data_IF_196021117754
#
_entry.id   IF_196021117754
#
_cell.length_a   1.000
_cell.length_b   1.000
_cell.length_c   1.000
_cell.angle_alpha   90.00
_cell.angle_beta   90.00
_cell.angle_gamma   90.00
#
_symmetry.space_group_name_H-M   'P 1'
#
loop_
_entity.id
_entity.type
_entity.pdbx_description
1 polymer ?
#
# COMPACT_ATOMS: atom_id res chain seq x y z
N UNK A 1 -48.13 8.86 -18.49
CA UNK A 1 -47.39 7.74 -19.21
C UNK A 1 -45.97 8.26 -19.96
N UNK A 2 -45.68 9.42 -19.82
CA UNK A 2 -44.47 9.66 -20.73
C UNK A 2 -43.23 9.60 -19.34
N UNK A 3 -43.68 10.02 -18.89
CA UNK A 3 -42.89 10.09 -17.50
C UNK A 3 -42.52 8.73 -16.82
N UNK A 4 -42.77 7.50 -16.92
CA UNK A 4 -43.27 6.05 -16.50
C UNK A 4 -41.91 5.90 -17.58
N UNK A 5 -42.34 5.90 -19.25
CA UNK A 5 -41.84 5.03 -20.10
C UNK A 5 -40.24 5.76 -19.91
N UNK A 6 -39.51 6.99 -19.53
CA UNK A 6 -39.09 7.37 -19.58
C UNK A 6 -37.75 7.07 -18.04
N UNK A 7 -38.40 6.63 -16.94
CA UNK A 7 -38.11 6.13 -16.26
C UNK A 7 -37.53 4.67 -16.41
N UNK A 8 -38.38 3.79 -16.99
CA UNK A 8 -37.95 2.24 -17.47
C UNK A 8 -36.39 2.51 -18.63
N UNK A 9 -36.48 3.60 -19.85
CA UNK A 9 -35.28 3.36 -20.47
C UNK A 9 -34.49 3.95 -19.83
N UNK A 10 -34.24 4.76 -18.38
CA UNK A 10 -33.45 4.93 -17.99
C UNK A 10 -32.63 3.80 -17.17
N UNK A 11 -33.36 3.53 -16.69
CA UNK A 11 -33.23 2.26 -15.36
C UNK A 11 -32.66 0.87 -16.22
N UNK A 12 -33.08 0.84 -17.90
CA UNK A 12 -32.54 -0.20 -18.66
C UNK A 12 -30.99 0.16 -19.09
N UNK A 13 -31.17 1.72 -19.70
CA UNK A 13 -29.47 2.06 -19.86
C UNK A 13 -28.68 2.44 -18.67
N UNK A 14 -28.77 2.35 -17.45
CA UNK A 14 -28.27 1.77 -16.27
C UNK A 14 -27.65 0.54 -15.92
N UNK A 15 -28.36 -0.26 -16.33
CA UNK A 15 -28.40 -2.26 -15.77
C UNK A 15 -27.44 -2.10 -17.44
N UNK A 16 -27.84 -1.53 -18.65
CA UNK A 16 -26.84 -2.30 -19.61
C UNK A 16 -25.06 -1.25 -19.39
N UNK A 17 -25.14 -0.40 -18.72
CA UNK A 17 -23.86 0.35 -18.66
C UNK A 17 -23.30 -0.48 -17.61
N UNK A 18 -23.80 -1.06 -16.42
CA UNK A 18 -23.36 -1.47 -14.69
C UNK A 18 -22.68 -3.17 -15.80
N UNK A 19 -23.41 -3.68 -16.42
CA UNK A 19 -22.99 -5.09 -17.35
C UNK A 19 -21.79 -4.48 -18.18
N UNK A 20 -21.77 -3.51 -18.46
CA UNK A 20 -20.36 -3.05 -19.50
C UNK A 20 -19.46 -2.87 -18.95
N UNK A 21 -19.20 -1.85 -17.96
CA UNK A 21 -18.68 -1.96 -16.83
C UNK A 21 -17.68 -2.95 -16.22
N UNK A 22 -18.63 -3.95 -15.82
CA UNK A 22 -18.31 -5.26 -15.05
C UNK A 22 -17.85 -6.07 -16.14
N UNK A 23 -17.85 -6.33 -17.40
CA UNK A 23 -17.35 -7.21 -18.73
C UNK A 23 -16.07 -6.31 -18.81
N UNK A 24 -15.70 -4.75 -18.54
CA UNK A 24 -14.46 -4.40 -18.92
C UNK A 24 -13.76 -4.24 -18.18
N UNK A 25 -13.77 -4.57 -16.80
CA UNK A 25 -13.35 -5.14 -15.75
C UNK A 25 -12.79 -6.51 -15.70
N UNK A 26 -13.70 -7.59 -15.96
CA UNK A 26 -13.45 -9.06 -15.98
C UNK A 26 -12.65 -8.86 -17.20
N UNK A 27 -12.69 -8.50 -18.46
CA UNK A 27 -11.57 -8.68 -19.63
C UNK A 27 -10.31 -8.04 -19.40
N UNK A 28 -10.48 -6.82 -18.73
CA UNK A 28 -8.89 -6.05 -18.59
C UNK A 28 -8.40 -7.19 -17.43
N UNK A 29 -8.43 -7.33 -16.20
CA UNK A 29 -8.04 -8.29 -15.28
C UNK A 29 -7.86 -9.75 -15.68
N UNK A 30 -8.46 -10.42 -16.95
CA UNK A 30 -7.90 -11.69 -17.73
C UNK A 30 -7.17 -11.00 -18.64
N UNK A 31 -7.08 -10.39 -19.26
CA UNK A 31 -5.74 -10.01 -19.87
C UNK A 31 -4.94 -9.43 -19.14
N UNK A 32 -4.79 -8.93 -18.10
CA UNK A 32 -3.71 -8.65 -16.74
C UNK A 32 -3.10 -10.32 -16.39
N UNK A 33 -3.54 -10.91 -15.82
CA UNK A 33 -3.72 -12.68 -15.94
C UNK A 33 -2.96 -13.19 -17.05
N UNK A 34 -3.38 -12.94 -17.91
CA UNK A 34 -2.53 -13.76 -19.01
C UNK A 34 -1.87 -12.91 -19.62
N UNK A 35 -1.23 -12.16 -19.56
CA UNK A 35 -0.16 -11.25 -19.92
C UNK A 35 1.09 -11.53 -18.93
N UNK A 36 0.81 -11.90 -17.63
CA UNK A 36 1.57 -12.73 -16.53
C UNK A 36 1.99 -13.83 -16.75
N UNK A 37 0.93 -14.74 -17.37
CA UNK A 37 0.73 -15.88 -17.78
C UNK A 37 1.98 -16.56 -18.75
N UNK A 38 1.58 -15.84 -19.52
CA UNK A 38 2.32 -16.08 -20.82
C UNK A 38 3.80 -15.44 -21.22
N UNK A 39 4.00 -14.48 -20.38
CA UNK A 39 5.50 -13.81 -20.21
C UNK A 39 6.12 -14.66 -19.44
N UNK A 40 5.76 -15.62 -18.27
CA UNK A 40 6.42 -16.26 -17.62
C UNK A 40 7.75 -17.14 -17.58
N UNK A 41 7.97 -17.60 -18.99
CA UNK A 41 8.49 -18.13 -19.69
C UNK A 41 9.82 -17.74 -19.88
N UNK A 42 9.65 -16.44 -20.60
CA UNK A 42 10.32 -15.54 -21.46
C UNK A 42 10.89 -14.51 -20.22
N UNK A 43 10.61 -14.36 -18.93
CA UNK A 43 10.91 -13.51 -18.00
C UNK A 43 11.84 -14.62 -17.09
N UNK A 44 12.09 -15.69 -17.22
CA UNK A 44 13.27 -16.62 -16.75
C UNK A 44 14.57 -16.30 -17.44
N UNK A 45 14.32 -16.99 -18.48
CA UNK A 45 15.62 -16.64 -19.55
C UNK A 45 16.12 -15.25 -19.83
N UNK A 46 15.11 -14.01 -19.49
CA UNK A 46 15.40 -12.35 -19.40
C UNK A 46 16.01 -12.15 -18.16
N UNK A 47 15.61 -12.53 -17.25
CA UNK A 47 16.20 -12.53 -15.76
C UNK A 47 17.61 -13.12 -15.90
N UNK A 48 17.94 -14.18 -16.66
CA UNK A 48 19.16 -14.93 -16.55
C UNK A 48 20.05 -14.21 -17.07
N UNK A 49 19.83 -13.38 -18.60
CA UNK A 49 20.30 -12.90 -19.46
C UNK A 49 20.59 -10.84 -18.89
N UNK A 50 19.77 -10.69 -18.43
CA UNK A 50 19.98 -9.35 -17.31
C UNK A 50 21.11 -9.53 -16.01
N UNK A 51 20.89 -10.75 -15.32
CA UNK A 51 21.76 -11.03 -13.87
C UNK A 51 23.06 -10.63 -14.54
N UNK A 52 23.55 -11.77 -16.01
CA UNK A 52 24.95 -11.60 -16.81
C UNK A 52 25.49 -10.66 -16.85
N UNK A 53 24.39 -8.99 -17.25
CA UNK A 53 24.97 -7.92 -18.04
C UNK A 53 24.89 -7.26 -16.60
N UNK A 54 24.22 -7.24 -15.37
CA UNK A 54 24.11 -6.12 -14.44
C UNK A 54 25.11 -6.47 -12.76
N UNK A 55 25.70 -8.19 -13.58
CA UNK A 55 26.33 -8.26 -12.28
C UNK A 55 25.61 -8.67 -10.58
N UNK A 56 24.24 -8.25 -11.04
CA UNK A 56 23.02 -8.30 -9.22
C UNK A 56 21.97 -9.22 -9.92
N UNK A 57 21.79 -9.97 -9.38
CA UNK A 57 20.44 -10.76 -10.02
C UNK A 57 19.25 -10.63 -9.55
N UNK A 58 19.16 -9.87 -7.95
CA UNK A 58 18.16 -9.13 -7.42
C UNK A 58 17.55 -7.74 -8.22
N UNK A 59 18.48 -7.21 -8.84
CA UNK A 59 18.13 -5.81 -9.64
C UNK A 59 17.70 -6.08 -11.05
N UNK A 60 18.39 -7.34 -11.70
CA UNK A 60 17.77 -8.27 -12.31
C UNK A 60 16.24 -8.41 -12.99
N UNK A 61 16.26 -9.58 -11.53
CA UNK A 61 14.78 -10.48 -11.00
C UNK A 61 13.82 -8.55 -10.93
N UNK A 62 14.06 -7.78 -10.31
CA UNK A 62 13.16 -6.33 -9.68
C UNK A 62 12.81 -6.03 -11.48
N UNK A 63 14.02 -5.72 -12.09
CA UNK A 63 13.62 -4.85 -13.51
C UNK A 63 12.22 -5.48 -14.30
N UNK A 64 12.91 -6.57 -14.51
CA UNK A 64 12.18 -7.71 -14.93
C UNK A 64 10.45 -7.94 -14.61
N UNK A 65 10.29 -8.73 -13.47
CA UNK A 65 9.62 -8.27 -12.59
C UNK A 65 8.27 -6.68 -12.86
N UNK A 66 9.00 -5.89 -13.00
CA UNK A 66 8.62 -4.53 -12.98
C UNK A 66 8.17 -4.13 -14.17
N UNK A 67 8.87 -4.52 -15.29
CA UNK A 67 8.92 -4.79 -16.90
C UNK A 67 7.14 -5.35 -17.10
N UNK A 68 7.18 -6.79 -16.34
CA UNK A 68 6.08 -7.42 -16.81
C UNK A 68 5.00 -7.20 -16.24
N UNK A 69 4.90 -6.30 -14.78
CA UNK A 69 4.03 -5.37 -14.68
C UNK A 69 3.27 -4.23 -15.24
N UNK A 70 4.33 -3.99 -16.03
CA UNK A 70 3.84 -2.46 -16.53
C UNK A 70 3.58 -3.19 -18.06
N UNK A 71 3.54 -4.29 -18.79
CA UNK A 71 3.36 -4.77 -19.64
C UNK A 71 2.12 -5.35 -19.49
N UNK A 72 2.04 -5.90 -18.24
CA UNK A 72 0.06 -6.19 -17.98
C UNK A 72 -0.95 -5.06 -17.88
N UNK A 73 -0.20 -4.16 -17.26
CA UNK A 73 -1.00 -3.05 -17.08
C UNK A 73 -1.23 -2.20 -18.26
N UNK A 74 -0.58 -2.64 -19.16
CA UNK A 74 -0.77 -1.54 -20.59
C UNK A 74 -1.71 -2.54 -21.54
N UNK A 75 -1.47 -4.13 -21.44
CA UNK A 75 -2.57 -4.68 -21.87
C UNK A 75 -3.63 -4.59 -21.54
N UNK A 76 -3.91 -4.49 -20.02
CA UNK A 76 -5.18 -4.50 -19.42
C UNK A 76 -5.72 -3.12 -20.04
N UNK A 77 -4.80 -1.49 -19.87
CA UNK A 77 -5.37 -0.82 -19.97
C UNK A 77 -5.86 -0.64 -21.98
N UNK A 78 -5.13 -1.35 -22.50
CA UNK A 78 -5.29 -1.57 -24.59
C UNK A 78 -6.95 -2.00 -24.54
N UNK A 79 -7.06 -3.29 -23.34
CA UNK A 79 -8.44 -4.30 -23.37
C UNK A 79 -9.81 -3.34 -23.15
N UNK A 80 -9.21 -2.40 -21.86
CA UNK A 80 -10.46 -1.34 -21.46
C UNK A 80 -10.60 -0.53 -22.80
N UNK A 81 -9.62 0.01 -23.47
CA UNK A 81 -9.66 1.38 -24.37
C UNK A 81 -10.64 0.42 -25.53
N UNK A 82 -10.31 -0.55 -25.41
CA UNK A 82 -10.81 -1.69 -26.82
C UNK A 82 -12.40 -1.70 -26.64
N UNK A 83 -13.11 -2.10 -24.96
CA UNK A 83 -14.38 -2.37 -24.63
C UNK A 83 -14.85 -0.86 -24.67
N UNK A 84 -14.60 0.27 -24.33
CA UNK A 84 -14.57 1.71 -24.35
C UNK A 84 -15.33 1.87 -25.88
N UNK A 85 -14.40 1.51 -27.47
CA UNK A 85 -14.37 1.77 -28.48
C UNK A 85 -15.86 1.41 -29.07
N UNK A 86 -15.97 0.06 -28.52
CA UNK A 86 -16.71 -1.00 -28.74
C UNK A 86 -18.19 -0.45 -28.50
N UNK A 87 -18.40 0.80 -27.82
CA UNK A 87 -19.51 1.34 -27.80
C UNK A 87 -20.33 0.77 -26.10
N UNK A 88 -19.81 -0.68 -25.58
CA UNK A 88 -20.78 -1.56 -24.75
C UNK A 88 -20.54 -0.30 -23.30
N UNK A 89 -19.26 0.69 -23.11
CA UNK A 89 -19.42 1.18 -22.03
C UNK A 89 -19.13 2.56 -22.48
N UNK A 90 -20.00 3.75 -22.20
CA UNK A 90 -20.00 4.99 -22.21
C UNK A 90 -18.47 5.90 -21.74
N UNK A 91 -18.33 6.61 -23.01
CA UNK A 91 -16.65 7.05 -22.57
C UNK A 91 -16.90 8.43 -21.40
N UNK A 92 -18.29 9.14 -21.53
CA UNK A 92 -18.25 9.96 -20.71
C UNK A 92 -18.27 9.59 -19.23
N UNK A 93 -19.14 8.21 -18.97
CA UNK A 93 -18.89 7.40 -17.09
C UNK A 93 -17.66 6.76 -17.09
N UNK A 94 -17.12 6.17 -18.24
CA UNK A 94 -15.54 6.58 -17.81
C UNK A 94 -14.54 7.35 -17.42
N UNK A 95 -14.55 8.35 -17.92
CA UNK A 95 -14.51 9.62 -17.67
C UNK A 95 -14.15 10.42 -16.12
N UNK A 96 -15.97 10.27 -15.74
CA UNK A 96 -16.45 11.05 -14.84
C UNK A 96 -15.70 9.92 -13.44
N UNK A 97 -15.93 8.64 -13.59
CA UNK A 97 -15.58 7.48 -12.80
C UNK A 97 -14.09 7.25 -12.52
N UNK A 98 -12.99 7.31 -13.09
CA UNK A 98 -11.69 6.70 -12.87
C UNK A 98 -10.87 8.15 -13.91
N UNK A 99 -11.24 9.11 -14.17
CA UNK A 99 -10.49 10.28 -14.65
C UNK A 99 -10.34 11.72 -13.89
N UNK A 100 -11.63 11.92 -13.55
CA UNK A 100 -12.11 13.16 -12.57
C UNK A 100 -11.83 13.26 -11.39
N UNK A 101 -11.45 11.93 -10.53
CA UNK A 101 -11.72 11.60 -9.38
C UNK A 101 -9.94 12.06 -9.10
N UNK A 102 -9.32 11.56 -10.11
CA UNK A 102 -7.87 11.55 -10.08
C UNK A 102 -7.58 13.50 -10.28
N UNK A 103 -8.04 13.89 -11.42
CA UNK A 103 -7.83 15.19 -11.73
C UNK A 103 -8.54 16.22 -10.56
N UNK A 104 -9.18 16.25 -10.10
CA UNK A 104 -9.97 16.47 -8.28
C UNK A 104 -8.92 16.09 -7.32
N UNK A 105 -7.98 15.48 -7.31
CA UNK A 105 -7.19 15.53 -6.30
C UNK A 105 -6.22 16.51 -6.65
N UNK A 106 -5.65 16.33 -7.54
CA UNK A 106 -4.16 17.19 -8.27
C UNK A 106 -4.52 18.71 -8.73
N UNK A 107 -6.51 19.31 -8.83
CA UNK A 107 -7.02 20.38 -8.52
C UNK A 107 -7.01 21.07 -7.34
N UNK A 108 -7.67 20.42 -6.50
CA UNK A 108 -7.80 20.45 -5.16
C UNK A 108 -6.24 21.18 -4.42
N UNK A 109 -5.14 20.08 -4.27
CA UNK A 109 -3.82 20.12 -4.16
C UNK A 109 -2.63 20.82 -4.56
N UNK A 110 -3.28 21.02 -5.85
CA UNK A 110 -1.92 21.14 -6.95
C UNK A 110 -1.09 20.10 -7.42
N UNK A 111 0.05 19.89 -8.16
CA UNK A 111 0.67 19.57 -8.56
C UNK A 111 1.96 19.27 -7.49
N UNK A 112 2.69 20.30 -6.90
CA UNK A 112 3.81 20.19 -5.95
C UNK A 112 2.95 19.54 -4.46
N UNK A 113 1.92 19.36 -3.97
CA UNK A 113 1.55 19.47 -2.79
C UNK A 113 1.03 17.93 -3.04
N UNK A 114 0.35 17.02 -4.31
CA UNK A 114 -0.27 16.68 -4.99
C UNK A 114 0.65 15.00 -4.73
N UNK A 115 1.73 15.49 -5.58
CA UNK A 115 2.83 14.22 -5.38
C UNK A 115 3.62 13.99 -3.99
N UNK A 116 3.71 14.82 -3.00
CA UNK A 116 4.06 15.23 -2.09
C UNK A 116 3.69 13.61 -1.02
N UNK A 117 2.06 13.83 -1.37
CA UNK A 117 1.03 13.26 -0.53
C UNK A 117 0.74 11.95 -0.95
N UNK A 118 0.97 11.73 -2.09
CA UNK A 118 1.06 10.58 -3.03
C UNK A 118 2.32 9.79 -2.57
N UNK A 119 3.37 10.26 -2.65
CA UNK A 119 4.39 9.59 -2.02
C UNK A 119 4.73 9.14 -0.98
N UNK A 120 4.14 9.88 0.51
CA UNK A 120 3.64 9.59 1.38
C UNK A 120 2.65 8.15 1.82
N UNK A 121 1.52 8.43 1.03
CA UNK A 121 0.48 7.57 1.06
C UNK A 121 1.08 5.98 0.34
N UNK A 122 2.27 5.81 -0.40
CA UNK A 122 2.92 4.91 -0.85
C UNK A 122 4.00 4.31 -0.43
N UNK A 123 4.77 5.44 0.80
CA UNK A 123 5.81 5.25 1.94
C UNK A 123 5.47 4.34 2.97
N UNK A 124 3.83 5.10 3.36
CA UNK A 124 4.12 5.34 4.83
C UNK A 124 4.31 3.94 5.55
N UNK A 125 3.59 2.97 5.30
CA UNK A 125 3.68 1.57 5.55
C UNK A 125 5.35 0.76 5.09
N UNK A 126 5.99 1.67 4.24
CA UNK A 126 7.22 0.43 3.56
C UNK A 126 7.74 -0.24 4.66
N UNK A 127 8.11 0.34 5.95
CA UNK A 127 9.44 0.07 7.35
C UNK A 127 8.29 -1.30 7.59
N UNK A 128 6.97 -1.14 8.10
CA UNK A 128 6.02 -2.68 8.57
C UNK A 128 5.58 -3.92 7.64
N UNK A 129 5.64 -3.12 6.43
CA UNK A 129 5.22 -4.20 5.25
C UNK A 129 6.59 -4.88 4.79
N UNK A 130 7.62 -3.84 4.60
CA UNK A 130 8.02 -5.29 4.08
C UNK A 130 9.58 -5.96 5.21
N UNK A 131 9.14 -5.20 6.64
CA UNK A 131 9.44 -6.35 7.90
C UNK A 131 8.47 -7.43 7.94
N UNK A 132 7.42 -7.19 7.66
CA UNK A 132 6.16 -8.22 8.33
C UNK A 132 6.10 -9.51 7.36
N UNK A 133 7.02 -9.36 6.42
CA UNK A 133 7.10 -10.57 5.41
C UNK A 133 7.78 -11.38 5.98
N UNK A 134 8.82 -11.40 6.11
CA UNK A 134 10.02 -11.98 7.01
C UNK A 134 10.06 -12.67 8.18
N UNK A 135 8.92 -12.05 9.04
CA UNK A 135 8.89 -11.85 10.67
C UNK A 135 8.37 -13.69 11.22
N UNK A 136 7.57 -14.14 10.39
CA UNK A 136 7.01 -15.41 10.69
C UNK A 136 8.43 -16.81 10.50
N UNK A 137 9.06 -16.00 9.76
CA UNK A 137 10.49 -17.05 9.44
C UNK A 137 11.52 -16.78 10.33
N UNK A 138 11.68 -15.73 10.53
CA UNK A 138 12.38 -15.10 11.92
C UNK A 138 11.66 -15.88 13.27
N UNK A 139 11.08 -16.02 13.76
CA UNK A 139 10.73 -16.19 14.68
C UNK A 139 10.61 -17.76 15.03
N UNK A 140 10.36 -18.55 13.99
CA UNK A 140 10.61 -19.96 13.43
C UNK A 140 12.36 -20.03 13.44
N UNK A 141 13.20 -19.43 13.14
CA UNK A 141 14.65 -19.55 13.08
C UNK A 141 15.38 -19.32 14.38
N UNK A 142 14.41 -18.08 15.10
CA UNK A 142 14.98 -18.29 16.77
C UNK A 142 14.70 -19.43 17.80
N UNK A 143 13.65 -20.36 16.83
CA UNK A 143 13.78 -21.90 17.82
C UNK A 143 12.04 -21.07 18.82
N UNK A 144 11.19 -20.20 18.34
CA UNK A 144 9.76 -20.58 18.54
C UNK A 144 9.09 -21.76 18.20
N UNK A 145 8.11 -21.80 19.08
CA UNK A 145 7.40 -22.79 18.52
C UNK A 145 5.99 -22.19 17.51
N UNK A 146 5.56 -23.43 16.97
CA UNK A 146 4.52 -22.42 15.96
C UNK A 146 3.13 -22.41 16.98
N UNK A 147 3.05 -23.20 17.88
CA UNK A 147 2.11 -23.14 19.32
C UNK A 147 2.35 -21.38 19.94
N UNK A 148 3.72 -21.21 20.13
CA UNK A 148 3.91 -20.01 20.80
C UNK A 148 4.03 -18.89 20.10
N UNK A 149 4.02 -19.01 19.09
CA UNK A 149 4.14 -17.95 17.20
C UNK A 149 2.50 -17.29 17.64
N UNK A 150 1.84 -18.51 17.51
CA UNK A 150 0.04 -18.12 17.32
C UNK A 150 -0.77 -17.58 18.46
N UNK A 151 0.46 -18.24 19.52
CA UNK A 151 -0.57 -17.40 21.04
C UNK A 151 0.31 -16.35 21.54
N UNK A 152 1.34 -15.90 21.19
CA UNK A 152 1.71 -14.48 21.29
C UNK A 152 1.80 -13.68 20.17
N UNK A 153 2.55 -14.06 18.85
CA UNK A 153 2.49 -12.76 17.54
C UNK A 153 0.83 -12.88 17.31
N UNK A 154 0.01 -13.69 16.89
CA UNK A 154 -1.60 -13.84 16.61
C UNK A 154 -2.50 -13.00 17.58
N UNK A 155 -2.77 -14.23 18.29
CA UNK A 155 -3.98 -13.62 19.55
C UNK A 155 -3.04 -12.13 20.16
N UNK A 156 -2.43 -12.64 21.33
CA UNK A 156 -1.93 -11.56 22.13
C UNK A 156 -1.60 -10.06 21.43
N UNK A 157 -0.74 -10.23 20.09
CA UNK A 157 -0.30 -9.36 19.18
C UNK A 157 -1.89 -9.07 18.23
N UNK A 158 -2.92 -8.91 18.00
CA UNK A 158 -4.34 -8.81 17.58
C UNK A 158 -4.64 -7.95 18.84
N UNK A 159 -4.37 -8.32 20.16
CA UNK A 159 -5.27 -7.99 20.86
C UNK A 159 -4.70 -6.06 21.04
N UNK A 160 -3.30 -6.04 21.16
CA UNK A 160 -2.08 -5.19 21.08
C UNK A 160 -2.31 -3.87 19.90
N UNK A 161 -2.93 -4.52 19.02
CA UNK A 161 -3.26 -3.89 17.62
C UNK A 161 -4.67 -3.07 18.08
N UNK A 162 -5.36 -3.59 18.41
CA UNK A 162 -6.85 -3.26 18.51
C UNK A 162 -6.85 -2.17 19.35
N UNK A 163 -6.07 -2.38 20.77
CA UNK A 163 -5.62 -1.67 21.09
C UNK A 163 -4.95 -0.34 21.24
N UNK A 164 -3.99 -0.06 20.43
CA UNK A 164 -3.10 0.55 19.66
C UNK A 164 -4.30 1.44 18.97
N UNK A 165 -5.08 1.05 18.06
CA UNK A 165 -6.06 1.19 16.83
C UNK A 165 -6.99 2.22 17.51
N UNK A 166 -7.48 1.90 18.52
CA UNK A 166 -8.22 2.90 19.57
C UNK A 166 -7.31 3.77 20.03
N UNK A 167 -6.32 3.60 20.72
CA UNK A 167 -5.76 4.75 20.78
C UNK A 167 -5.02 6.04 19.87
N UNK A 168 -5.09 5.20 18.50
CA UNK A 168 -4.63 5.90 17.38
C UNK A 168 -5.32 6.87 17.19
N UNK A 169 -6.87 6.38 17.14
CA UNK A 169 -8.01 7.26 16.71
C UNK A 169 -8.13 8.11 17.84
N UNK A 170 -8.50 7.95 18.89
CA UNK A 170 -8.38 8.68 20.05
C UNK A 170 -7.61 10.54 20.24
N UNK A 171 -6.14 9.71 19.96
CA UNK A 171 -4.97 10.76 19.85
C UNK A 171 -5.18 11.35 18.55
N UNK A 172 -5.28 11.16 17.36
CA UNK A 172 -5.83 11.58 16.15
C UNK A 172 -6.78 12.50 16.31
N UNK A 173 -8.09 12.46 17.05
CA UNK A 173 -8.96 13.84 17.48
C UNK A 173 -8.43 14.83 18.28
N UNK A 174 -7.73 14.37 19.31
CA UNK A 174 -7.27 14.99 20.30
C UNK A 174 -5.93 15.51 19.69
N UNK A 175 -5.17 15.89 19.34
CA UNK A 175 -4.05 16.26 18.90
C UNK A 175 -3.68 16.41 17.29
N UNK A 176 -4.50 15.94 16.16
CA UNK A 176 -4.45 16.07 14.70
C UNK A 176 -3.70 14.77 14.33
N UNK A 177 -4.50 14.64 13.08
CA UNK A 177 -4.08 12.99 12.72
C UNK A 177 -2.23 13.04 11.99
N UNK A 178 -1.44 14.81 11.58
CA UNK A 178 -0.88 14.78 11.21
C UNK A 178 0.38 14.46 12.48
N UNK A 179 0.12 14.56 13.31
CA UNK A 179 0.82 14.66 14.41
C UNK A 179 0.87 13.00 15.02
N UNK A 180 -0.39 12.40 15.07
CA UNK A 180 -0.13 11.12 15.21
C UNK A 180 0.18 10.48 14.27
N UNK A 181 0.14 10.53 12.71
CA UNK A 181 0.73 9.83 11.62
C UNK A 181 2.61 9.85 12.08
N UNK A 182 2.93 10.80 12.24
CA UNK A 182 3.81 11.55 12.53
C UNK A 182 4.83 10.46 14.07
N UNK A 183 4.15 10.00 14.83
CA UNK A 183 3.99 9.21 16.25
C UNK A 183 4.03 8.18 15.67
N UNK A 184 2.75 7.38 15.04
CA UNK A 184 2.98 6.53 14.50
C UNK A 184 4.33 5.44 13.38
N UNK A 185 4.58 6.18 12.64
CA UNK A 185 5.91 6.32 12.17
C UNK A 185 7.05 6.20 12.56
N UNK A 186 7.20 7.11 13.46
CA UNK A 186 8.56 6.78 14.50
C UNK A 186 8.34 5.72 15.79
N UNK A 187 7.72 5.66 16.01
CA UNK A 187 7.10 4.50 16.96
C UNK A 187 7.19 2.97 16.12
N UNK A 188 7.02 2.92 15.19
CA UNK A 188 7.36 1.51 13.89
C UNK A 188 8.93 1.32 13.43
N UNK A 189 9.21 3.04 13.31
CA UNK A 189 10.99 2.67 12.96
C UNK A 189 11.60 2.13 14.53
N UNK A 190 11.13 2.73 15.64
CA UNK A 190 11.68 2.39 16.86
C UNK A 190 11.68 0.62 17.28
N UNK A 191 10.19 0.11 16.96
CA UNK A 191 9.75 -1.69 16.99
C UNK A 191 10.70 -1.98 16.35
N UNK A 192 11.14 -1.96 14.85
CA UNK A 192 12.00 -2.84 14.18
C UNK A 192 13.31 -2.98 14.60
N UNK A 193 13.60 -1.81 15.53
CA UNK A 193 14.99 -2.33 16.35
C UNK A 193 14.77 -2.94 17.56
N UNK A 194 14.28 -3.11 18.34
CA UNK A 194 13.41 -4.00 19.11
C UNK A 194 13.30 -5.05 18.26
N UNK A 195 13.35 -5.94 17.31
CA UNK A 195 13.33 -6.88 16.64
C UNK A 195 15.12 -7.31 16.35
N UNK A 196 15.69 -6.31 16.06
CA UNK A 196 17.04 -6.32 16.01
C UNK A 196 17.86 -6.70 17.37
N UNK A 197 16.94 -6.16 18.58
CA UNK A 197 17.51 -6.53 19.84
C UNK A 197 17.50 -8.00 20.01
N UNK A 198 15.68 -8.93 19.70
CA UNK A 198 15.53 -10.30 19.57
C UNK A 198 16.30 -11.08 18.93
N UNK A 199 16.78 -10.58 17.72
CA UNK A 199 18.18 -10.93 17.25
C UNK A 199 19.61 -11.84 17.85
N UNK A 200 19.75 -10.77 18.89
CA UNK A 200 20.89 -10.69 19.89
C UNK A 200 20.90 -11.49 21.27
N UNK A 201 19.76 -11.40 21.14
CA UNK A 201 19.07 -12.19 22.67
C UNK A 201 18.91 -13.74 22.34
N UNK A 202 18.51 -14.14 21.59
CA UNK A 202 17.55 -15.43 20.86
C UNK A 202 16.41 -15.20 21.50
N UNK A 203 16.29 -16.77 21.93
CA UNK A 203 14.74 -17.33 22.31
C UNK A 203 14.77 -16.93 23.46
N UNK A 204 13.97 -15.91 23.71
CA UNK A 204 12.96 -15.13 25.07
C UNK A 204 11.76 -15.31 24.78
N UNK A 205 10.97 -15.63 25.86
CA UNK A 205 9.35 -15.28 25.56
C UNK A 205 8.97 -13.97 26.12
N UNK A 206 9.76 -13.57 27.48
CA UNK A 206 9.77 -12.76 27.74
C UNK A 206 9.27 -11.27 26.80
N UNK A 207 11.12 -11.25 25.99
CA UNK A 207 11.61 -10.32 25.08
C UNK A 207 10.32 -10.06 24.37
N UNK A 208 10.16 -11.60 23.89
CA UNK A 208 8.85 -11.74 22.47
C UNK A 208 7.82 -11.02 22.65
N UNK A 209 7.30 -11.21 24.05
CA UNK A 209 5.61 -10.50 24.45
C UNK A 209 6.18 -8.76 24.70
N UNK A 210 7.53 -8.38 24.81
CA UNK A 210 7.52 -6.98 24.93
C UNK A 210 7.58 -6.46 23.48
N UNK A 211 8.16 -6.99 22.45
CA UNK A 211 8.27 -6.78 20.97
C UNK A 211 7.23 -6.71 20.61
N UNK A 212 6.56 -7.93 20.73
CA UNK A 212 5.27 -7.87 20.00
C UNK A 212 4.17 -7.01 20.64
N UNK A 213 4.05 -6.63 22.02
CA UNK A 213 3.45 -5.71 22.40
C UNK A 213 3.81 -4.16 21.34
N UNK A 214 4.85 -3.92 21.85
CA UNK A 214 5.38 -2.34 21.41
C UNK A 214 4.77 -2.45 19.82
N UNK A 215 5.34 -3.55 18.89
CA UNK A 215 5.11 -3.54 17.92
C UNK A 215 3.26 -3.05 17.24
N UNK A 216 2.75 -4.43 17.65
CA UNK A 216 1.45 -4.64 17.14
C UNK A 216 0.79 -2.99 17.54
N UNK A 217 1.03 -2.85 19.32
CA UNK A 217 0.14 -1.24 19.73
C UNK A 217 0.45 -0.01 18.37
N UNK A 218 2.01 0.47 18.19
CA UNK A 218 2.27 0.72 17.31
C UNK A 218 1.55 1.00 16.02
N UNK A 219 1.75 -0.09 15.27
CA UNK A 219 1.29 -0.46 13.98
C UNK A 219 -0.81 -0.56 14.04
N UNK A 220 -1.13 -0.94 15.40
CA UNK A 220 -2.43 0.01 15.18
C UNK A 220 -2.73 1.67 15.53
N UNK A 221 -1.95 2.03 15.92
CA UNK A 221 -1.60 3.39 16.47
C UNK A 221 -1.71 4.06 15.00
N UNK A 222 -0.48 3.39 13.95
CA UNK A 222 0.05 3.86 13.18
C UNK A 222 -1.25 3.76 12.06
N UNK A 223 -2.05 3.00 12.38
CA UNK A 223 -2.83 2.31 10.67
C UNK A 223 -4.24 3.26 10.91
N UNK A 224 -4.39 3.50 12.86
CA UNK A 224 -6.02 4.31 12.62
C UNK A 224 -5.88 5.55 12.29
N UNK A 225 -4.44 6.66 12.44
CA UNK A 225 -3.86 7.92 12.06
C UNK A 225 -3.69 7.87 10.29
N UNK A 226 -3.24 6.68 10.18
CA UNK A 226 -3.38 6.31 8.20
C UNK A 226 -4.49 6.25 7.55
N UNK A 227 -5.88 5.83 8.03
CA UNK A 227 -7.00 5.64 7.54
C UNK A 227 -7.50 7.08 7.80
N UNK A 228 -7.71 7.66 9.03
CA UNK A 228 -8.12 8.63 8.89
C UNK A 228 -7.54 10.07 8.46
N UNK A 229 -6.20 9.57 7.81
CA UNK A 229 -5.15 10.95 7.04
C UNK A 229 -6.23 10.50 5.30
N UNK A 230 -6.10 9.58 4.79
CA UNK A 230 -6.70 8.99 3.59
C UNK A 230 -8.16 9.62 3.50
N UNK A 231 -8.82 9.10 4.46
CA UNK A 231 -10.38 9.90 4.91
C UNK A 231 -10.48 11.46 4.42
N UNK A 232 -9.30 11.92 5.17
CA UNK A 232 -9.24 13.71 5.03
C UNK A 232 -9.02 13.81 3.63
N UNK A 233 -8.11 13.23 2.67
CA UNK A 233 -7.97 13.43 1.73
C UNK A 233 -8.89 13.34 0.13
N UNK A 234 -9.41 12.42 0.39
CA UNK A 234 -10.67 12.15 0.08
C UNK A 234 -12.18 13.21 0.06
N UNK A 235 -12.66 13.48 -1.66
CA UNK A 235 -13.82 14.59 -1.73
C UNK A 235 -14.95 13.36 -1.37
N UNK A 236 -15.65 14.35 -1.05
CA UNK A 236 -17.27 13.56 -0.92
C UNK A 236 -17.94 12.81 -1.82
N UNK A 237 -17.32 13.46 -3.18
CA UNK A 237 -17.87 13.06 -4.53
C UNK A 237 -17.50 11.91 -5.00
N UNK A 238 -16.17 11.53 -4.70
CA UNK A 238 -14.92 10.35 -5.14
C UNK A 238 -14.53 9.74 -4.03
N UNK A 239 -15.17 9.70 -3.27
CA UNK A 239 -14.33 8.91 -1.87
C UNK A 239 -14.24 7.39 -2.24
N UNK A 240 -14.97 6.52 -2.43
CA UNK A 240 -14.49 5.44 -2.79
C UNK A 240 -13.80 5.45 -3.76
N UNK A 241 -13.46 5.49 -5.23
CA UNK A 241 -12.36 5.80 -5.90
C UNK A 241 -11.32 6.01 -5.86
N UNK A 242 -10.96 7.52 -5.00
CA UNK A 242 -10.12 7.94 -4.52
C UNK A 242 -8.80 7.19 -3.20
N UNK A 243 -9.98 6.80 -2.53
CA UNK A 243 -9.90 5.90 -1.88
C UNK A 243 -9.00 4.44 -1.93
N UNK A 244 -9.75 3.98 -2.98
CA UNK A 244 -9.33 2.62 -3.73
C UNK A 244 -7.70 3.09 -4.03
N UNK A 245 -7.68 3.92 -5.08
CA UNK A 245 -6.43 4.56 -5.52
C UNK A 245 -5.43 4.36 -4.41
N UNK A 246 -5.81 5.37 -3.09
CA UNK A 246 -4.85 5.25 -2.50
C UNK A 246 -4.29 4.15 -1.56
N UNK A 247 -5.41 2.93 -1.09
CA UNK A 247 -5.07 2.13 -0.30
C UNK A 247 -4.43 1.20 -1.43
N UNK A 248 -4.18 1.02 -2.60
CA UNK A 248 -3.95 0.07 -3.83
C UNK A 248 -2.00 0.90 -3.35
N UNK A 249 -1.96 2.20 -3.61
CA UNK A 249 -0.72 2.82 -3.73
C UNK A 249 0.22 2.94 -2.39
N UNK A 250 -0.21 2.48 -1.12
CA UNK A 250 -0.09 2.13 0.35
C UNK A 250 0.43 0.88 0.30
N UNK A 251 -0.28 -0.16 -0.43
CA UNK A 251 0.54 -1.51 -0.37
C UNK A 251 1.21 -1.86 -1.74
N UNK A 252 1.11 -1.13 -2.53
CA UNK A 252 1.72 -1.70 -3.81
C UNK A 252 3.28 -1.52 -4.25
N UNK A 253 3.98 -0.10 -3.34
CA UNK A 253 5.53 0.01 -3.09
C UNK A 253 5.62 -1.39 -2.18
N UNK A 254 5.30 -1.07 -1.04
CA UNK A 254 6.16 -1.82 0.07
C UNK A 254 6.01 -3.26 -0.20
N UNK A 255 4.73 -3.57 -1.16
CA UNK A 255 4.61 -5.19 -1.08
C UNK A 255 6.01 -5.75 -2.28
N UNK A 256 5.99 -4.74 -3.06
CA UNK A 256 7.33 -4.56 -4.25
C UNK A 256 8.70 -5.30 -3.42
N UNK A 257 9.24 -4.02 -2.47
CA UNK A 257 10.22 -3.97 -1.86
C UNK A 257 9.93 -5.53 -0.76
N UNK A 258 8.88 -5.53 -0.24
CA UNK A 258 8.79 -7.01 0.74
C UNK A 258 9.37 -8.20 0.17
N UNK A 259 8.71 -8.07 -1.13
CA UNK A 259 8.92 -9.85 -2.13
C UNK A 259 10.33 -9.89 -2.09
N UNK A 260 11.39 -9.20 -1.57
CA UNK A 260 12.98 -9.27 -1.73
C UNK A 260 13.46 -9.67 -0.24
N UNK A 261 12.62 -9.34 0.82
CA UNK A 261 12.84 -9.23 2.27
C UNK A 261 13.70 -10.84 2.43
N UNK A 262 13.29 -11.77 1.98
CA UNK A 262 14.39 -12.86 2.38
C UNK A 262 15.35 -13.12 1.89
N UNK A 263 15.58 -12.68 0.69
CA UNK A 263 17.18 -12.57 0.16
C UNK A 263 17.85 -11.57 0.36
N UNK A 264 17.45 -10.23 1.16
CA UNK A 264 18.31 -9.35 1.76
C UNK A 264 18.30 -10.02 3.18
N UNK A 265 17.46 -10.72 3.78
CA UNK A 265 17.93 -11.39 5.03
C UNK A 265 19.52 -12.55 4.80
N UNK A 266 19.35 -12.99 3.79
CA UNK A 266 20.12 -14.35 3.29
C UNK A 266 21.70 -13.61 3.34
N UNK A 267 21.65 -12.57 2.54
CA UNK A 267 22.65 -11.26 2.66
C UNK A 267 23.02 -10.54 3.46
N UNK A 268 22.76 -9.88 4.13
CA UNK A 268 23.15 -9.12 4.97
C UNK A 268 22.40 -9.46 6.66
N UNK A 269 21.87 -10.84 6.70
CA UNK A 269 21.48 -11.32 8.21
C UNK A 269 20.27 -10.43 8.83
N UNK A 270 19.43 -11.45 9.78
CA UNK A 270 17.97 -10.33 10.17
C UNK A 270 19.11 -9.21 11.31
N UNK A 271 20.13 -8.98 11.57
CA UNK A 271 19.97 -7.93 12.20
C UNK A 271 20.16 -5.91 11.61
N UNK A 272 21.04 -6.34 10.41
CA UNK A 272 21.25 -5.49 9.51
C UNK A 272 20.03 -4.98 8.69
N UNK A 273 19.04 -6.54 8.25
CA UNK A 273 17.81 -6.49 7.82
C UNK A 273 16.93 -5.27 8.66
N UNK A 274 17.00 -5.33 10.21
CA UNK A 274 15.62 -4.97 10.71
C UNK A 274 16.45 -3.67 10.87
N UNK A 275 17.47 -3.38 11.09
CA UNK A 275 18.18 -1.56 10.91
C UNK A 275 18.02 -1.02 9.93
N UNK A 276 17.90 -1.98 8.48
CA UNK A 276 17.57 -1.12 7.55
C UNK A 276 15.98 -0.82 7.13
N UNK A 277 14.88 -1.77 7.60
CA UNK A 277 13.98 -1.44 7.96
C UNK A 277 13.26 -0.05 8.47
N UNK A 278 13.97 -0.49 9.76
CA UNK A 278 13.94 1.04 10.95
C UNK A 278 14.00 2.17 9.54
N UNK A 279 15.57 2.57 9.09
CA UNK A 279 15.82 3.57 8.38
C UNK A 279 15.17 3.92 7.24
N UNK A 280 14.17 3.00 6.57
CA UNK A 280 13.23 2.86 5.67
C UNK A 280 12.07 4.26 6.26
N UNK A 281 11.95 3.83 7.92
CA UNK A 281 10.86 5.09 8.37
C UNK A 281 11.35 6.63 8.54
N UNK A 282 12.77 6.77 7.80
CA UNK A 282 13.30 8.47 7.92
C UNK A 282 12.89 9.35 7.06
N UNK A 283 12.63 8.27 5.86
CA UNK A 283 12.06 9.23 4.71
C UNK A 283 10.83 9.22 4.95
N UNK A 284 9.72 8.54 5.54
CA UNK A 284 8.39 8.72 6.06
C UNK A 284 8.26 9.94 6.92
N UNK A 285 9.47 9.86 8.15
CA UNK A 285 9.34 11.22 8.79
C UNK A 285 9.49 12.30 8.07
N UNK A 286 10.21 12.19 7.72
CA UNK A 286 10.54 13.76 6.46
C UNK A 286 9.34 14.54 5.46
N UNK A 287 8.50 13.60 4.95
CA UNK A 287 7.61 13.26 4.20
C UNK A 287 6.38 14.08 4.43
N UNK A 288 6.11 13.36 6.19
CA UNK A 288 5.36 13.87 7.28
C UNK A 288 5.39 15.32 7.26
N UNK A 289 6.64 15.75 7.77
CA UNK A 289 6.91 17.09 8.12
C UNK A 289 6.94 18.02 6.92
N UNK A 290 7.35 17.30 6.07
CA UNK A 290 7.10 18.79 4.85
C UNK A 290 6.49 18.80 3.98
N UNK A 291 4.74 17.51 4.21
CA UNK A 291 3.42 17.33 4.10
C UNK A 291 2.79 18.42 5.28
N UNK A 292 3.23 18.65 6.54
CA UNK A 292 2.46 19.21 7.50
C UNK A 292 2.86 21.07 7.27
N UNK A 293 4.15 20.87 7.17
CA UNK A 293 4.71 22.70 6.45
C UNK A 293 3.51 23.20 5.20
N UNK A 294 3.72 22.48 4.09
CA UNK A 294 3.07 22.73 3.00
C UNK A 294 1.63 22.89 3.16
N UNK A 295 0.89 21.82 4.10
CA UNK A 295 -0.51 22.28 4.35
C UNK A 295 -0.70 23.32 4.89
N UNK A 296 0.09 23.79 6.20
CA UNK A 296 0.01 25.45 6.47
C UNK A 296 0.07 26.20 5.53
N UNK A 297 0.75 26.16 4.43
CA UNK A 297 0.90 27.42 3.30
C UNK A 297 -0.25 27.07 2.48
N UNK A 298 -0.76 26.21 2.20
CA UNK A 298 -1.54 26.02 1.21
C UNK A 298 -3.33 26.55 1.96
N UNK A 299 -2.80 26.73 3.05
CA UNK A 299 -4.20 26.99 3.97
C UNK A 299 -4.45 28.60 3.95
N UNK A 300 -2.89 28.96 4.16
CA UNK A 300 -2.80 30.42 4.41
C UNK A 300 -3.01 30.84 2.37
N UNK A 301 -2.62 30.38 1.76
CA UNK A 301 -2.98 30.67 0.20
C UNK A 301 -4.37 31.21 -0.05
N UNK A 302 -5.03 29.93 0.69
CA UNK A 302 -6.63 30.38 0.50
C UNK A 302 -7.98 30.98 1.24
N UNK A 303 -6.78 31.53 2.49
CA UNK A 303 -7.72 32.82 3.27
C UNK A 303 -7.28 34.10 2.23
#
# INVERSE_FOLDING_TARGET
>A
KHTQAQDKQNQAQDKQNQLGFFLMFVFAVSGFVASFYLTASDAVSAKAALSSLIANSYLANAMIELARLALALIVAGLIAKIVIASGLVQQKKVFVTYIEPVNDFFQRYGWSLAWLLLALIGLYRISDIVMGVIANVFYLDLGFTKPEIASVVKTFGLIMTIIGGFLGGLLSIRFGVLKILFLGALLSAITNLLFMLLTQVGYDMTLLYVVISADNLSAGLASAAFIAFLSSLTNISFTAVQYAIFSSLMTLLPKILGGYSGTIVETIGYQHFFLSTALMGIPVLVLIVLANKRFDIHRLEKR
#
